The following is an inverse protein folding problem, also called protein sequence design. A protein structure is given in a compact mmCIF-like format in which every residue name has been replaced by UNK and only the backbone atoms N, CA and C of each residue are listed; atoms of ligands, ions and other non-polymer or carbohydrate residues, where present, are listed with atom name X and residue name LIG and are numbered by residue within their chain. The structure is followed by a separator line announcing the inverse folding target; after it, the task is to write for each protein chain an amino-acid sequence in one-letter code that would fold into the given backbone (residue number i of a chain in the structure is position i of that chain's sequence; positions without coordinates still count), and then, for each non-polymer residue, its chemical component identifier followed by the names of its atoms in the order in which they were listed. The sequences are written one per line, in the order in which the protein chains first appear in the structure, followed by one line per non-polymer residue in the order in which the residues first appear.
data_IF_010411237146
#
_entry.id   IF_010411237146
#
_cell.length_a   1.000
_cell.length_b   1.000
_cell.length_c   1.000
_cell.angle_alpha   90.00
_cell.angle_beta   90.00
_cell.angle_gamma   90.00
#
_symmetry.space_group_name_H-M   'P 1'
#
loop_
_entity.id
_entity.type
_entity.pdbx_description
1 polymer ?
#
# COMPACT_ATOMS: atom_id res chain seq x y z
N UNK A 1 -16.79 -31.76 10.81
CA UNK A 1 -15.92 -30.72 10.93
C UNK A 1 -14.24 -30.85 10.26
N UNK A 2 -13.45 -30.76 8.82
CA UNK A 2 -14.30 -30.01 7.73
C UNK A 2 -13.42 -30.89 6.70
N UNK A 3 -14.43 -31.09 5.79
CA UNK A 3 -13.56 -31.71 4.16
C UNK A 3 -12.65 -30.37 3.55
N UNK A 4 -11.97 -29.67 4.37
CA UNK A 4 -11.71 -28.19 3.98
C UNK A 4 -10.18 -28.41 3.51
N UNK A 5 -9.83 -28.58 2.30
CA UNK A 5 -8.50 -29.19 1.73
C UNK A 5 -7.46 -27.44 1.49
N UNK A 6 -8.53 -26.83 0.55
CA UNK A 6 -7.43 -25.53 0.35
C UNK A 6 -8.57 -24.26 1.16
N UNK A 7 -7.38 -23.56 1.54
CA UNK A 7 -7.94 -21.85 2.48
C UNK A 7 -7.21 -21.06 2.14
N UNK A 8 -7.44 -20.32 1.52
CA UNK A 8 -7.37 -18.26 1.33
C UNK A 8 -7.36 -17.82 2.30
N UNK A 9 -6.51 -17.21 3.36
CA UNK A 9 -6.71 -16.86 4.93
C UNK A 9 -6.55 -15.30 4.57
N UNK A 10 -7.82 -14.54 4.96
CA UNK A 10 -7.45 -12.54 5.10
C UNK A 10 -7.46 -12.58 6.68
N UNK A 11 -6.72 -11.70 7.45
CA UNK A 11 -6.61 -11.74 8.91
C UNK A 11 -6.31 -10.58 8.98
N UNK A 12 -7.33 -9.46 9.52
CA UNK A 12 -7.17 -8.47 9.99
C UNK A 12 -7.16 -8.56 11.88
N UNK A 13 -6.04 -8.07 12.32
CA UNK A 13 -6.17 -8.23 14.18
C UNK A 13 -5.22 -6.78 15.15
N UNK A 14 -6.27 -6.35 15.29
CA UNK A 14 -5.67 -5.82 16.34
C UNK A 14 -5.22 -5.81 17.86
N UNK A 15 -4.01 -5.60 18.01
CA UNK A 15 -3.04 -6.29 19.22
C UNK A 15 -2.26 -5.81 20.25
N UNK A 16 -2.50 -5.63 21.47
CA UNK A 16 -2.09 -5.22 22.58
C UNK A 16 0.01 -4.86 22.10
N UNK A 17 0.58 -5.92 22.15
CA UNK A 17 1.69 -6.32 22.25
C UNK A 17 2.49 -6.68 20.97
N UNK A 18 2.25 -7.86 20.36
CA UNK A 18 2.85 -8.44 19.20
C UNK A 18 1.90 -9.01 18.30
N UNK A 19 2.14 -9.74 16.55
CA UNK A 19 1.54 -10.28 15.70
C UNK A 19 1.86 -11.46 15.78
N UNK A 20 0.30 -11.83 14.90
CA UNK A 20 -0.20 -13.39 15.00
C UNK A 20 1.41 -13.89 14.27
N UNK A 21 2.01 -14.75 14.76
CA UNK A 21 3.12 -15.32 14.32
C UNK A 21 2.71 -16.56 13.61
N UNK A 22 3.84 -17.60 13.36
CA UNK A 22 3.52 -18.25 12.54
C UNK A 22 2.87 -19.76 13.36
N UNK A 23 3.33 -20.01 14.78
CA UNK A 23 2.91 -20.86 15.82
C UNK A 23 1.50 -20.55 16.10
N UNK A 24 1.29 -19.08 15.96
CA UNK A 24 -0.22 -19.01 16.67
C UNK A 24 -1.17 -19.40 15.50
N UNK A 25 -0.74 -19.00 13.95
CA UNK A 25 -1.47 -20.17 13.25
C UNK A 25 -1.64 -21.46 13.05
N UNK A 26 -0.17 -22.47 13.22
CA UNK A 26 -0.27 -23.39 13.69
C UNK A 26 -1.28 -23.95 14.26
N UNK A 27 -0.96 -23.60 15.82
CA UNK A 27 -1.53 -24.15 16.68
C UNK A 27 -3.34 -23.82 17.05
N UNK A 28 -3.62 -22.72 16.55
CA UNK A 28 -5.09 -22.13 16.41
C UNK A 28 -5.54 -22.01 15.44
N UNK A 29 -5.24 -22.14 13.86
CA UNK A 29 -5.95 -22.29 13.24
C UNK A 29 -5.69 -23.76 12.49
N UNK A 30 -4.41 -24.48 11.91
CA UNK A 30 -3.85 -24.78 11.13
C UNK A 30 -4.14 -26.28 11.49
N UNK A 31 -4.10 -26.35 12.96
CA UNK A 31 -4.50 -27.50 13.77
C UNK A 31 -6.09 -28.02 13.58
N UNK A 32 -6.96 -27.59 13.87
CA UNK A 32 -8.25 -27.87 13.53
C UNK A 32 -8.50 -27.92 11.87
N UNK A 33 -7.58 -27.75 10.92
CA UNK A 33 -8.19 -28.07 9.68
C UNK A 33 -7.25 -29.36 9.38
N UNK A 34 -7.11 -30.73 9.66
CA UNK A 34 -5.95 -31.71 9.02
C UNK A 34 -6.05 -32.18 7.99
N UNK A 35 -7.44 -31.14 6.89
CA UNK A 35 -7.37 -32.21 5.67
C UNK A 35 -6.61 -30.95 4.69
N UNK A 36 -6.00 -29.85 5.59
CA UNK A 36 -5.80 -28.56 4.71
C UNK A 36 -4.72 -29.30 3.89
N UNK A 37 -4.55 -28.97 2.76
CA UNK A 37 -3.32 -29.23 1.73
C UNK A 37 -2.93 -27.83 1.15
N UNK A 38 -3.75 -26.97 1.08
CA UNK A 38 -3.07 -25.79 0.58
C UNK A 38 -3.43 -24.73 1.58
N UNK A 39 -2.35 -24.02 1.73
CA UNK A 39 -2.88 -22.94 2.93
C UNK A 39 -2.12 -21.43 2.10
N UNK A 40 -2.63 -20.68 1.81
CA UNK A 40 -2.30 -18.95 1.41
C UNK A 40 -2.85 -18.29 2.63
N UNK A 41 -2.02 -17.26 3.12
CA UNK A 41 -2.80 -15.75 3.93
C UNK A 41 -1.98 -14.71 3.37
N UNK A 42 -3.32 -13.57 4.40
CA UNK A 42 -2.31 -12.66 4.41
C UNK A 42 -2.78 -12.18 5.52
N UNK A 43 -1.80 -11.88 6.95
CA UNK A 43 -2.17 -11.36 8.07
C UNK A 43 -2.03 -9.60 8.30
N UNK A 44 -2.57 -8.76 8.33
CA UNK A 44 -2.25 -7.53 8.86
C UNK A 44 -2.51 -7.14 10.85
N UNK A 45 -1.67 -7.26 11.27
CA UNK A 45 -1.30 -6.98 12.38
C UNK A 45 -1.16 -5.33 12.89
N UNK A 46 -2.61 -5.25 14.04
CA UNK A 46 -2.13 -3.57 14.68
C UNK A 46 -1.94 -3.57 15.75
N UNK A 47 0.17 -3.57 15.92
CA UNK A 47 0.58 -2.92 16.99
C UNK A 47 -0.09 -1.50 17.79
N UNK A 48 -0.65 -2.34 19.32
CA UNK A 48 -0.59 -0.31 19.93
C UNK A 48 0.70 -0.47 21.08
N UNK A 49 1.53 0.36 21.21
CA UNK A 49 2.78 0.61 21.84
C UNK A 49 2.01 1.58 22.94
N UNK A 50 1.75 0.71 24.09
CA UNK A 50 1.49 1.36 25.40
C UNK A 50 2.61 1.88 26.31
N UNK A 51 3.83 0.89 25.97
CA UNK A 51 5.04 1.34 26.67
C UNK A 51 6.37 0.81 26.25
N UNK A 52 6.32 0.16 25.22
CA UNK A 52 7.60 -0.08 24.63
C UNK A 52 8.68 -0.11 23.61
N UNK A 53 9.32 -0.22 23.79
CA UNK A 53 10.98 0.57 22.79
C UNK A 53 11.06 0.32 21.37
N UNK A 54 10.75 -1.16 21.12
CA UNK A 54 10.82 -1.46 19.49
C UNK A 54 9.88 -2.38 19.39
N UNK A 55 9.42 -2.35 17.75
CA UNK A 55 8.40 -2.92 17.24
C UNK A 55 8.94 -4.15 16.41
N UNK A 56 8.68 -5.54 16.37
CA UNK A 56 9.22 -6.38 15.51
C UNK A 56 9.32 -5.58 14.57
N UNK A 57 11.02 -6.21 13.64
CA UNK A 57 11.29 -6.09 12.41
C UNK A 57 10.92 -7.35 11.49
N UNK A 58 11.09 -6.86 10.23
CA UNK A 58 10.61 -8.22 9.36
C UNK A 58 11.64 -9.30 9.55
N UNK A 59 12.80 -8.95 10.12
CA UNK A 59 14.06 -10.05 10.04
C UNK A 59 13.48 -10.98 11.59
N UNK A 60 12.53 -10.11 12.72
CA UNK A 60 12.29 -10.65 13.56
C UNK A 60 10.71 -11.91 13.47
N UNK A 61 9.86 -11.25 12.55
CA UNK A 61 9.38 -11.70 11.86
C UNK A 61 9.33 -13.16 11.06
N UNK A 62 9.72 -13.30 9.90
CA UNK A 62 9.60 -14.37 9.29
C UNK A 62 10.22 -15.62 9.46
N UNK A 63 11.69 -15.62 10.72
CA UNK A 63 12.00 -17.02 11.15
C UNK A 63 10.47 -17.91 11.97
N UNK A 64 9.71 -16.68 12.47
CA UNK A 64 8.62 -17.43 13.36
C UNK A 64 7.75 -18.16 12.59
N UNK A 65 7.87 -18.54 10.92
CA UNK A 65 6.62 -18.97 9.81
C UNK A 65 7.75 -19.80 8.97
N UNK A 66 9.16 -20.51 9.25
CA UNK A 66 10.19 -21.51 8.97
C UNK A 66 9.35 -22.44 8.36
N UNK A 67 8.80 -23.22 9.68
CA UNK A 67 7.76 -24.53 9.86
C UNK A 67 6.17 -24.73 8.10
N UNK A 68 6.49 -23.42 7.58
CA UNK A 68 5.41 -23.23 6.91
C UNK A 68 5.88 -24.12 5.50
N UNK A 69 6.29 -25.57 4.72
CA UNK A 69 6.86 -25.85 3.73
C UNK A 69 6.02 -24.97 2.60
N UNK A 70 6.63 -25.13 1.45
CA UNK A 70 6.08 -24.16 -0.17
C UNK A 70 5.84 -23.00 -0.67
N UNK A 71 5.85 -22.38 0.79
CA UNK A 71 5.69 -20.32 0.70
C UNK A 71 6.40 -19.83 0.91
N UNK A 72 7.06 -19.03 -0.28
CA UNK A 72 7.86 -17.79 0.23
C UNK A 72 7.25 -16.89 1.13
N UNK A 73 7.46 -16.06 2.34
CA UNK A 73 6.96 -15.65 3.44
C UNK A 73 7.48 -14.17 3.17
N UNK A 74 6.19 -13.01 2.87
CA UNK A 74 7.13 -12.03 2.72
C UNK A 74 6.00 -10.96 3.95
N UNK A 75 6.63 -10.14 4.63
CA UNK A 75 6.58 -9.78 5.36
C UNK A 75 7.15 -7.72 5.02
N UNK A 76 6.19 -7.22 6.05
CA UNK A 76 6.23 -5.72 5.77
C UNK A 76 5.72 -5.09 6.66
N UNK A 77 6.87 -4.15 7.74
CA UNK A 77 6.74 -3.38 9.09
C UNK A 77 6.58 -2.30 8.87
N UNK A 78 5.30 -1.44 9.39
CA UNK A 78 5.38 0.08 8.48
C UNK A 78 4.71 0.70 10.08
N UNK A 79 5.27 2.00 10.11
CA UNK A 79 5.08 2.30 11.86
C UNK A 79 4.45 3.85 11.77
N UNK A 80 3.40 4.00 12.62
CA UNK A 80 2.64 5.13 12.47
C UNK A 80 3.38 5.98 13.73
N UNK A 81 4.18 6.85 13.45
CA UNK A 81 4.55 7.48 14.80
C UNK A 81 3.57 8.62 15.61
N UNK A 82 2.61 9.24 14.94
CA UNK A 82 1.89 9.87 15.49
C UNK A 82 0.72 9.33 16.01
N UNK A 83 0.36 7.93 16.22
CA UNK A 83 -0.67 7.29 16.36
C UNK A 83 0.33 6.20 17.32
N UNK A 84 1.33 6.37 17.82
CA UNK A 84 2.16 4.89 18.76
C UNK A 84 1.58 3.82 18.33
N UNK A 85 1.77 3.26 17.24
CA UNK A 85 0.97 2.59 16.48
C UNK A 85 2.04 1.81 15.72
N UNK A 86 1.87 0.91 15.29
CA UNK A 86 2.59 -0.19 13.96
C UNK A 86 1.93 -0.96 13.66
N UNK A 87 2.30 -1.43 11.90
CA UNK A 87 1.72 -2.09 11.40
C UNK A 87 1.91 -3.77 11.01
N UNK A 88 2.28 -4.75 11.10
CA UNK A 88 2.98 -5.52 10.62
C UNK A 88 1.82 -6.37 9.01
N UNK A 89 2.00 -6.81 7.95
CA UNK A 89 1.59 -7.16 7.03
C UNK A 89 2.53 -8.42 6.81
N UNK A 90 1.86 -9.56 6.57
CA UNK A 90 2.48 -10.96 6.56
C UNK A 90 2.04 -12.08 5.58
N UNK A 91 2.53 -11.97 4.86
CA UNK A 91 1.92 -13.50 3.70
C UNK A 91 2.41 -14.24 3.07
N UNK A 92 1.96 -15.57 2.79
CA UNK A 92 2.43 -16.32 1.99
C UNK A 92 2.61 -15.99 0.65
N UNK A 93 3.44 -16.37 -0.04
CA UNK A 93 3.44 -16.82 -1.71
C UNK A 93 3.08 -17.80 -2.31
N UNK A 94 2.07 -18.00 -3.26
CA UNK A 94 1.33 -17.08 -4.20
C UNK A 94 0.52 -16.56 -2.99
N UNK A 95 0.07 -15.59 -2.62
CA UNK A 95 -1.34 -14.56 -2.09
C UNK A 95 -1.87 -14.16 -2.91
N UNK A 96 -2.61 -13.67 -3.72
CA UNK A 96 -3.71 -13.02 -4.69
C UNK A 96 -4.10 -12.02 -3.85
N UNK A 97 -3.05 -10.45 -3.17
CA UNK A 97 -3.93 -10.03 -2.31
C UNK A 97 -4.51 -8.40 -3.58
N UNK A 98 -5.46 -8.46 -3.25
CA UNK A 98 -6.31 -7.40 -3.95
C UNK A 98 -6.49 -5.73 -3.75
N UNK A 99 -6.54 -6.08 -2.22
CA UNK A 99 -6.46 -4.59 -1.71
C UNK A 99 -5.59 -4.24 -0.54
N UNK A 100 -4.65 -3.53 -0.90
CA UNK A 100 -3.53 -3.32 0.37
C UNK A 100 -4.08 -2.07 1.27
N UNK A 101 -4.60 -1.90 2.61
CA UNK A 101 -4.83 -0.59 2.68
C UNK A 101 -4.03 -0.17 4.08
N UNK A 102 -4.16 1.27 4.42
CA UNK A 102 -2.83 1.95 5.26
C UNK A 102 -1.82 2.07 5.03
N UNK A 103 -1.17 1.99 4.41
CA UNK A 103 0.25 2.09 3.51
C UNK A 103 0.94 3.10 4.02
N UNK A 104 2.00 3.76 5.24
CA UNK A 104 2.40 5.05 4.92
C UNK A 104 3.74 5.31 4.34
N UNK A 105 4.55 6.25 4.27
CA UNK A 105 5.81 6.27 3.42
C UNK A 105 6.71 5.35 3.19
N UNK A 106 7.02 4.56 4.37
CA UNK A 106 7.65 3.25 4.70
C UNK A 106 7.62 2.38 3.41
N UNK A 107 6.42 2.59 2.33
CA UNK A 107 6.06 1.66 1.84
C UNK A 107 6.78 1.99 0.25
N UNK A 108 7.93 0.90 -0.08
CA UNK A 108 9.18 1.50 -1.01
C UNK A 108 8.68 0.60 -2.46
N UNK A 109 7.67 0.45 -2.41
CA UNK A 109 6.83 -0.06 -3.84
C UNK A 109 7.52 -1.28 -3.94
N UNK A 110 7.33 -2.52 -5.08
CA UNK A 110 7.94 -3.70 -5.39
C UNK A 110 7.34 -5.06 -4.24
N UNK A 111 6.92 -4.12 -3.28
CA UNK A 111 6.72 -5.47 -2.00
C UNK A 111 4.51 -5.90 -2.65
N UNK A 112 4.37 -5.82 -3.45
CA UNK A 112 3.04 -6.39 -3.72
C UNK A 112 2.79 -6.33 -4.77
N UNK A 113 3.47 -7.26 -5.87
CA UNK A 113 3.64 -7.43 -7.02
C UNK A 113 2.38 -7.51 -7.90
N UNK A 114 1.28 -8.31 -7.37
CA UNK A 114 0.19 -8.37 -7.58
C UNK A 114 -1.07 -7.31 -6.98
N UNK A 115 -0.73 -6.52 -6.53
CA UNK A 115 -2.15 -5.67 -5.41
C UNK A 115 -2.32 -4.86 -6.56
N UNK A 116 -3.94 -5.14 -6.74
CA UNK A 116 -4.97 -4.16 -7.56
C UNK A 116 -5.27 -2.72 -6.60
N UNK A 117 -5.62 -3.25 -5.66
CA UNK A 117 -5.83 -2.35 -5.07
C UNK A 117 -4.46 -1.28 -4.04
N UNK A 118 -4.51 0.27 -3.75
CA UNK A 118 -3.40 0.36 -2.82
C UNK A 118 -4.17 1.57 -2.27
N UNK A 119 -4.29 1.67 -1.24
CA UNK A 119 -4.83 2.78 0.03
C UNK A 119 -3.55 3.42 1.11
N UNK A 120 -3.00 4.67 0.08
CA UNK A 120 -2.14 5.65 1.24
C UNK A 120 -3.17 6.28 2.45
N UNK A 121 -2.23 6.30 3.78
CA UNK A 121 -2.72 7.07 4.64
C UNK A 121 -1.63 7.69 5.35
N UNK A 122 -1.18 8.50 5.49
CA UNK A 122 -0.26 9.27 5.87
C UNK A 122 0.09 10.72 5.54
N UNK A 123 -0.36 11.30 6.48
CA UNK A 123 -0.73 12.91 6.81
C UNK A 123 0.86 13.84 6.94
N UNK A 124 2.11 13.04 7.43
CA UNK A 124 3.35 13.77 6.89
C UNK A 124 4.16 14.08 5.94
N UNK A 125 4.61 14.79 5.54
CA UNK A 125 5.07 14.82 4.36
C UNK A 125 6.37 13.69 4.50
N UNK A 126 6.83 13.22 3.24
CA UNK A 126 8.13 12.10 2.93
C UNK A 126 9.05 12.79 3.73
N UNK A 127 9.16 12.39 4.90
CA UNK A 127 10.72 12.83 5.26
C UNK A 127 11.82 12.47 4.61
N UNK A 128 12.14 11.44 3.67
CA UNK A 128 12.88 11.57 3.07
C UNK A 128 12.27 12.17 1.34
N UNK A 129 12.46 12.69 0.87
CA UNK A 129 12.28 13.51 -0.42
C UNK A 129 13.34 12.38 -0.71
N UNK A 130 13.02 10.77 -1.40
CA UNK A 130 14.28 10.16 -1.66
C UNK A 130 15.00 10.84 -2.53
N UNK A 131 16.08 11.57 -2.59
CA UNK A 131 17.14 11.79 -2.01
C UNK A 131 17.52 9.90 -1.95
N UNK A 132 17.55 9.42 -3.15
CA UNK A 132 18.82 8.58 -3.79
C UNK A 132 20.13 9.72 -3.03
N UNK A 133 20.22 9.73 -1.86
CA UNK A 133 21.63 10.32 -2.11
C UNK A 133 22.44 9.15 -2.59
N UNK A 134 22.96 10.42 -3.44
CA UNK A 134 24.07 9.84 -4.83
C UNK A 134 25.53 9.48 -3.59
N UNK A 135 25.15 8.60 -3.33
CA UNK A 135 26.73 8.15 -3.30
C UNK A 135 27.21 7.51 -4.40
N UNK A 136 27.94 8.25 -5.29
CA UNK A 136 28.34 8.58 -6.65
C UNK A 136 28.59 7.25 -7.42
N UNK A 137 27.97 6.23 -6.61
CA UNK A 137 28.18 4.91 -7.69
C UNK A 137 26.73 4.77 -8.21
N UNK A 138 26.34 5.59 -9.30
CA UNK A 138 25.28 5.66 -10.15
C UNK A 138 24.98 3.67 -11.10
N UNK A 139 24.59 3.05 -10.04
CA UNK A 139 23.79 1.91 -10.66
C UNK A 139 22.62 2.04 -10.29
N UNK A 140 21.90 2.19 -11.59
CA UNK A 140 20.48 1.94 -11.92
C UNK A 140 19.48 2.16 -10.65
N UNK A 141 18.42 2.93 -10.12
CA UNK A 141 17.24 3.19 -9.66
C UNK A 141 16.16 2.46 -10.16
N UNK A 142 16.17 1.28 -9.38
CA UNK A 142 15.16 0.83 -9.94
C UNK A 142 13.61 1.49 -10.30
N UNK A 143 13.27 1.58 -11.70
CA UNK A 143 11.64 2.08 -12.01
C UNK A 143 10.77 1.34 -10.65
N UNK A 144 10.43 1.93 -10.25
CA UNK A 144 8.68 1.07 -8.88
C UNK A 144 7.31 0.87 -10.06
N UNK A 145 7.79 0.18 -10.64
CA UNK A 145 6.50 -0.47 -11.47
C UNK A 145 5.31 -1.27 -10.53
N UNK A 146 4.48 -0.56 -10.95
CA UNK A 146 2.27 -0.98 -10.21
C UNK A 146 2.05 -1.80 -11.39
N UNK A 147 2.83 -3.31 -11.72
CA UNK A 147 1.93 -3.52 -12.69
C UNK A 147 0.42 -4.43 -12.49
N UNK A 148 -0.15 -4.59 -11.55
CA UNK A 148 -1.53 -4.47 -11.23
C UNK A 148 -2.40 -3.67 -11.05
N UNK A 149 -1.94 -2.55 -10.47
CA UNK A 149 -2.54 -1.20 -10.13
C UNK A 149 -3.60 -0.83 -10.95
N UNK A 150 -5.12 -1.25 -10.14
CA UNK A 150 -6.57 -0.85 -11.35
C UNK A 150 -6.75 0.74 -10.59
N UNK A 151 -6.68 0.48 -8.95
CA UNK A 151 -7.52 1.53 -8.01
C UNK A 151 -6.10 2.01 -7.14
N UNK A 152 -6.24 3.20 -6.97
CA UNK A 152 -4.86 4.15 -6.11
C UNK A 152 -5.55 5.15 -5.28
N UNK A 153 -6.23 5.12 -3.61
CA UNK A 153 -7.03 5.89 -2.86
C UNK A 153 -5.61 6.36 -2.21
N UNK A 154 -5.97 8.00 -2.10
CA UNK A 154 -4.39 8.80 -1.87
C UNK A 154 -5.88 9.78 -1.02
N UNK A 155 -6.54 9.38 0.12
CA UNK A 155 -6.82 10.01 1.25
C UNK A 155 -6.35 10.45 2.38
N UNK A 156 -6.60 11.48 2.92
CA UNK A 156 -5.95 11.89 4.19
C UNK A 156 -4.13 11.86 4.39
N UNK A 157 -3.70 11.65 2.96
CA UNK A 157 -2.37 11.91 2.50
C UNK A 157 -1.69 13.31 2.80
N UNK A 158 -0.17 13.40 2.88
CA UNK A 158 0.24 14.83 2.31
C UNK A 158 0.00 14.69 0.78
N UNK A 159 0.28 15.92 0.44
CA UNK A 159 0.61 16.07 -1.18
C UNK A 159 1.95 15.99 -2.02
N UNK A 160 2.82 15.67 -0.93
CA UNK A 160 3.78 14.88 -1.94
C UNK A 160 3.89 13.70 -2.58
N UNK A 161 3.03 12.92 -1.63
CA UNK A 161 2.33 11.75 -2.42
C UNK A 161 1.84 11.60 -3.85
N UNK A 162 0.47 12.76 -3.99
CA UNK A 162 0.03 12.80 -5.06
C UNK A 162 1.39 13.00 -6.17
N UNK A 163 1.77 13.89 -5.88
CA UNK A 163 3.02 14.51 -6.52
C UNK A 163 4.17 13.33 -7.08
N UNK A 164 4.40 12.49 -6.01
CA UNK A 164 4.57 10.53 -6.51
C UNK A 164 4.45 10.13 -7.36
N UNK A 165 3.06 9.76 -7.49
CA UNK A 165 2.48 9.26 -7.93
C UNK A 165 1.68 9.58 -9.54
N UNK A 166 1.37 10.65 -9.40
CA UNK A 166 1.33 11.71 -10.80
C UNK A 166 1.95 11.85 -11.57
N UNK A 167 3.62 12.58 -11.32
CA UNK A 167 4.51 13.70 -11.37
C UNK A 167 6.05 12.28 -11.46
N UNK A 168 6.57 11.70 -11.10
CA UNK A 168 7.60 11.00 -10.69
C UNK A 168 7.90 10.29 -11.54
N UNK A 169 9.30 10.57 -12.32
CA UNK A 169 9.58 9.73 -13.59
C UNK A 169 9.77 7.98 -12.87
N UNK A 170 10.29 7.81 -11.83
CA UNK A 170 10.80 6.66 -11.29
C UNK A 170 9.67 6.30 -10.73
N UNK A 171 7.92 6.23 -10.89
CA UNK A 171 6.99 5.44 -10.52
C UNK A 171 6.60 5.46 -11.59
N UNK A 172 5.77 3.78 -12.26
CA UNK A 172 5.54 3.56 -13.23
C UNK A 172 3.87 3.18 -12.64
N UNK A 173 2.70 4.20 -13.46
CA UNK A 173 1.64 3.48 -13.43
C UNK A 173 0.96 2.25 -14.57
N UNK A 174 0.41 1.49 -14.49
CA UNK A 174 -0.25 1.10 -15.65
C UNK A 174 -1.38 1.72 -16.42
N UNK A 175 -2.03 1.65 -17.71
CA UNK A 175 -3.23 2.20 -17.98
C UNK A 175 -4.75 2.00 -17.29
N UNK A 176 -5.48 2.71 -17.74
CA UNK A 176 -6.82 2.42 -16.93
C UNK A 176 -6.95 2.44 -14.94
N UNK A 177 -5.86 3.43 -14.46
CA UNK A 177 -6.10 3.38 -13.24
C UNK A 177 -7.25 4.57 -12.16
N UNK A 178 -7.80 3.98 -11.73
CA UNK A 178 -9.08 4.28 -10.45
C UNK A 178 -8.48 5.31 -10.07
N UNK A 179 -8.32 6.55 -9.66
CA UNK A 179 -7.86 7.48 -8.98
C UNK A 179 -8.67 8.13 -7.72
N UNK A 180 -8.66 8.01 -6.34
CA UNK A 180 -9.63 8.45 -5.63
C UNK A 180 -8.58 9.44 -5.01
N UNK A 181 -8.72 10.98 -5.07
CA UNK A 181 -8.18 11.81 -4.22
C UNK A 181 -8.57 13.06 -3.79
N UNK A 182 -8.30 13.99 -2.99
CA UNK A 182 -8.70 15.35 -2.30
C UNK A 182 -8.46 16.23 -3.26
N UNK A 183 -9.25 16.66 -3.82
CA UNK A 183 -9.38 17.99 -4.54
C UNK A 183 -8.35 19.41 -4.28
N UNK A 184 -8.67 19.45 -3.04
CA UNK A 184 -7.46 20.82 -2.57
C UNK A 184 -6.47 19.70 -2.43
N UNK A 185 -5.67 19.09 -2.39
CA UNK A 185 -4.13 18.37 -2.02
C UNK A 185 -3.95 18.34 -4.05
N UNK A 186 -5.19 18.25 -4.64
CA UNK A 186 -4.79 17.94 -6.58
C UNK A 186 -4.29 19.35 -6.91
N UNK A 187 -5.26 20.21 -6.55
CA UNK A 187 -4.29 21.81 -6.79
C UNK A 187 -3.82 22.11 -6.12
N UNK A 188 -3.33 21.80 -5.01
CA UNK A 188 -1.67 22.27 -4.64
C UNK A 188 -0.64 21.51 -5.23
N UNK A 189 -0.68 20.17 -5.49
CA UNK A 189 0.49 19.97 -6.64
C UNK A 189 0.66 20.26 -7.85
N UNK A 190 -0.33 20.88 -8.64
CA UNK A 190 -0.75 20.92 -9.38
C UNK A 190 -0.48 22.68 -9.48
N UNK A 191 -0.61 23.12 -8.91
CA UNK A 191 -0.33 24.86 -8.95
C UNK A 191 -1.73 25.15 -9.07
N UNK A 192 -2.84 25.06 -8.97
CA UNK A 192 -4.53 25.23 -9.61
C UNK A 192 -4.24 24.91 -11.40
N UNK A 193 -3.52 23.58 -11.24
CA UNK A 193 -3.46 23.32 -12.67
C UNK A 193 -3.04 24.22 -13.91
N UNK A 194 -1.74 24.55 -13.16
CA UNK A 194 -0.82 25.21 -14.06
C UNK A 194 0.30 25.20 -14.22
N UNK A 195 1.06 24.19 -13.46
CA UNK A 195 2.19 23.69 -13.42
C UNK A 195 2.23 22.92 -14.76
N UNK A 196 3.44 23.46 -15.40
CA UNK A 196 3.98 22.47 -16.71
C UNK A 196 4.76 21.53 -16.10
N UNK A 197 4.35 20.16 -16.35
CA UNK A 197 4.89 18.71 -15.74
C UNK A 197 4.10 17.91 -17.02
N UNK A 198 4.89 16.98 -17.49
CA UNK A 198 4.52 15.99 -18.62
C UNK A 198 3.71 14.96 -17.45
N UNK A 199 2.44 14.66 -18.05
CA UNK A 199 1.25 14.17 -17.25
C UNK A 199 1.66 12.31 -17.39
N UNK A 200 2.70 12.24 -17.55
CA UNK A 200 3.08 10.96 -17.66
C UNK A 200 2.28 9.68 -16.87
N UNK A 201 1.67 9.46 -15.44
CA UNK A 201 0.72 8.81 -15.22
C UNK A 201 -0.35 9.61 -14.83
N UNK A 202 -0.33 10.89 -14.87
CA UNK A 202 -1.87 11.25 -14.48
C UNK A 202 -2.97 11.06 -16.33
N UNK A 203 -2.07 10.84 -17.26
CA UNK A 203 -2.86 10.81 -18.61
C UNK A 203 -3.22 9.06 -18.56
N UNK A 204 -2.70 8.19 -17.31
CA UNK A 204 -3.39 6.54 -17.37
C UNK A 204 -4.15 6.43 -16.50
N UNK A 205 -4.74 7.36 -15.93
CA UNK A 205 -5.96 7.55 -14.75
C UNK A 205 -7.05 7.74 -16.01
N UNK A 206 -7.61 6.60 -15.85
CA UNK A 206 -9.28 6.67 -16.02
C UNK A 206 -10.11 6.72 -15.84
N UNK A 207 -10.19 7.07 -14.80
CA UNK A 207 -11.38 7.55 -13.39
C UNK A 207 -10.95 8.36 -12.43
N UNK A 208 -11.34 9.47 -12.34
CA UNK A 208 -10.90 10.40 -10.80
C UNK A 208 -12.28 10.82 -10.49
N UNK A 209 -11.89 10.41 -9.01
CA UNK A 209 -12.83 10.57 -8.36
C UNK A 209 -12.46 11.66 -6.89
N UNK A 210 -13.25 12.78 -6.98
CA UNK A 210 -12.43 13.73 -6.20
C UNK A 210 -13.17 13.80 -4.98
N UNK A 211 -12.62 13.89 -3.80
CA UNK A 211 -13.60 14.05 -2.61
C UNK A 211 -13.21 15.67 -2.38
N UNK A 212 -13.91 16.22 -1.39
CA UNK A 212 -13.76 17.46 -1.01
C UNK A 212 -14.79 18.52 -1.67
N UNK A 213 -15.21 19.59 -1.59
CA UNK A 213 -16.10 21.00 -1.97
C UNK A 213 -14.84 21.97 -2.69
N UNK A 214 -14.67 21.68 -3.77
CA UNK A 214 -14.09 22.94 -4.77
C UNK A 214 -14.63 23.35 -6.22
N UNK A 215 -14.76 24.51 -6.21
CA UNK A 215 -14.65 25.15 -7.54
C UNK A 215 -13.95 24.49 -8.32
N UNK A 216 -14.32 23.63 -9.83
CA UNK A 216 -13.62 22.99 -10.89
C UNK A 216 -12.80 23.90 -11.49
N UNK A 217 -11.53 23.82 -11.81
CA UNK A 217 -10.74 24.26 -12.60
C UNK A 217 -11.48 23.72 -13.94
N UNK A 218 -11.45 24.32 -15.65
CA UNK A 218 -11.39 24.01 -16.21
C UNK A 218 -9.97 23.51 -16.86
N UNK A 219 -8.99 23.63 -16.43
CA UNK A 219 -7.69 22.85 -16.51
C UNK A 219 -7.51 21.71 -16.17
N UNK A 220 -8.30 20.79 -15.29
CA UNK A 220 -8.23 19.85 -14.92
C UNK A 220 -8.33 18.26 -15.74
N UNK A 221 -9.32 19.07 -16.66
CA UNK A 221 -9.55 17.98 -18.08
C UNK A 221 -8.74 17.83 -18.92
N UNK A 222 -7.05 18.91 -18.84
CA UNK A 222 -5.73 18.54 -19.71
C UNK A 222 -5.05 18.20 -18.50
N UNK A 223 -4.54 17.74 -17.63
CA UNK A 223 -4.06 16.92 -17.04
C UNK A 223 -4.82 15.72 -16.80
N UNK A 224 -6.16 15.27 -17.11
CA UNK A 224 -6.31 14.04 -17.30
C UNK A 224 -7.06 13.69 -18.05
N UNK A 225 -6.70 13.80 -19.20
CA UNK A 225 -7.09 13.67 -20.57
C UNK A 225 -7.76 12.37 -20.91
N UNK A 226 -7.87 11.19 -20.13
CA UNK A 226 -8.31 10.20 -20.20
C UNK A 226 -9.45 10.01 -19.36
N UNK A 227 -9.59 10.85 -18.05
CA UNK A 227 -10.22 10.44 -17.24
C UNK A 227 -11.67 10.51 -17.38
N UNK A 228 -12.96 9.73 -16.80
CA UNK A 228 -14.19 10.16 -16.51
C UNK A 228 -14.20 10.63 -15.02
N UNK A 229 -14.67 11.86 -15.40
CA UNK A 229 -15.02 12.65 -13.39
C UNK A 229 -15.77 11.73 -12.89
N UNK A 230 -15.60 11.67 -11.87
CA UNK A 230 -17.15 11.24 -10.71
C UNK A 230 -16.99 11.52 -9.38
N UNK A 231 -18.09 11.95 -8.83
CA UNK A 231 -18.20 12.64 -7.81
C UNK A 231 -18.75 11.59 -6.31
N UNK A 232 -18.79 11.33 -5.44
CA UNK A 232 -19.13 10.74 -4.16
C UNK A 232 -20.56 11.34 -4.54
N UNK A 233 -21.94 10.59 -4.21
CA UNK A 233 -23.04 11.13 -4.16
C UNK A 233 -23.04 11.18 -2.68
N UNK A 234 -22.95 11.96 -1.86
CA UNK A 234 -22.50 12.36 -0.54
C UNK A 234 -24.08 12.90 -0.43
#
# INVERSE_FOLDING_TARGET
MSNLEELDLCLTVYVDKTFIDGNHLKTKIIKHIPRLNQFTFFIQSFIYVRNEMSFPSTEDIQPTFIDYPNNKIISYVDNFADVKRSQCHIYSYPFLMRYSTSLTNNFSGGLFEYVQGLSLVNRKPQNRKQSYKSNSDNRNLSLIEYFFLNELYISNVHYDYIEKFLFDTKTYLQNNVILYVDYESLQRVTHNFARDATPTNSAKISKLHLCGQGKRSNSLEEYFPYSKLSYPLY
#
